data_IF_308117235765
#
_entry.id   IF_308117235765
#
_cell.length_a   1.000
_cell.length_b   1.000
_cell.length_c   1.000
_cell.angle_alpha   90.00
_cell.angle_beta   90.00
_cell.angle_gamma   90.00
#
_symmetry.space_group_name_H-M   'P 1'
#
loop_
_entity.id
_entity.type
_entity.pdbx_description
1 polymer ?
#
# COMPACT_ATOMS: atom_id res chain seq x y z
N UNK A 1 1.61 4.39 -33.30
CA UNK A 1 1.00 4.55 -31.81
C UNK A 1 -0.81 5.13 -32.09
N UNK A 2 -1.73 4.27 -32.05
CA UNK A 2 -3.44 4.72 -32.34
C UNK A 2 -4.19 3.99 -31.82
N UNK A 3 -3.52 2.81 -30.42
CA UNK A 3 -4.34 2.31 -29.74
C UNK A 3 -4.73 2.36 -28.27
N UNK A 4 -3.08 3.15 -27.14
CA UNK A 4 -3.08 3.37 -25.92
C UNK A 4 -4.23 4.57 -25.63
N UNK A 5 -3.56 5.89 -26.51
CA UNK A 5 -4.05 7.32 -26.45
C UNK A 5 -5.92 7.02 -27.21
N UNK A 6 -6.17 6.21 -27.21
CA UNK A 6 -7.92 5.81 -27.49
C UNK A 6 -8.29 5.78 -26.09
N UNK A 7 -7.76 5.29 -25.03
CA UNK A 7 -8.39 5.04 -23.82
C UNK A 7 -8.06 6.07 -22.60
N UNK A 8 -6.29 6.51 -23.03
CA UNK A 8 -5.62 7.48 -22.28
C UNK A 8 -5.47 8.78 -22.65
N UNK A 9 -6.15 9.65 -23.13
CA UNK A 9 -5.56 10.98 -23.89
C UNK A 9 -4.39 11.57 -23.40
N UNK A 10 -4.03 11.33 -22.35
CA UNK A 10 -2.61 11.63 -22.15
C UNK A 10 -1.65 10.83 -20.54
N UNK A 11 -0.69 11.29 -21.03
CA UNK A 11 0.55 10.32 -20.10
C UNK A 11 -0.35 10.76 -18.63
N UNK A 12 -0.82 11.48 -18.11
CA UNK A 12 -0.93 11.46 -16.71
C UNK A 12 -2.45 10.70 -16.12
N UNK A 13 -3.57 10.66 -18.02
CA UNK A 13 -4.24 9.82 -17.36
C UNK A 13 -4.09 8.15 -17.50
N UNK A 14 -2.91 8.33 -18.47
CA UNK A 14 -2.17 6.48 -18.31
C UNK A 14 -1.62 6.37 -17.15
N UNK A 15 -1.02 7.38 -16.13
CA UNK A 15 -0.54 6.84 -14.70
C UNK A 15 -1.72 6.55 -14.02
N UNK A 16 -2.44 7.60 -14.03
CA UNK A 16 -3.52 6.93 -13.08
C UNK A 16 -4.83 5.79 -13.06
N UNK A 17 -5.05 5.52 -14.12
CA UNK A 17 -5.33 4.28 -14.74
C UNK A 17 -4.69 3.34 -14.60
N UNK A 18 -3.08 3.01 -14.67
CA UNK A 18 -2.10 2.05 -14.09
C UNK A 18 -2.11 1.97 -13.07
N UNK A 19 -2.17 3.28 -12.08
CA UNK A 19 -2.07 3.18 -10.34
C UNK A 19 -3.78 2.77 -9.60
N UNK A 20 -4.43 2.97 -10.72
CA UNK A 20 -5.73 2.39 -10.04
C UNK A 20 -6.01 1.08 -10.18
N UNK A 21 -5.61 0.05 -11.50
CA UNK A 21 -5.10 -1.22 -11.45
C UNK A 21 -4.56 -1.76 -10.76
N UNK A 22 -3.49 -1.03 -10.35
CA UNK A 22 -2.78 -1.12 -9.13
C UNK A 22 -3.25 -1.61 -7.94
N UNK A 23 -4.24 -0.47 -7.04
CA UNK A 23 -4.69 -0.29 -6.03
C UNK A 23 -5.70 -1.05 -6.01
N UNK A 24 -6.65 -2.12 -6.95
CA UNK A 24 -6.90 -2.72 -6.81
C UNK A 24 -6.93 -4.27 -7.13
N UNK A 25 -5.64 -4.36 -7.33
CA UNK A 25 -4.66 -5.70 -7.48
C UNK A 25 -3.96 -5.76 -5.59
N UNK A 26 -3.47 -4.83 -5.44
CA UNK A 26 -2.69 -4.85 -4.09
C UNK A 26 -4.02 -4.71 -2.79
N UNK A 27 -5.00 -4.15 -2.89
CA UNK A 27 -6.01 -4.42 -2.18
C UNK A 27 -6.51 -6.29 -1.82
N UNK A 28 -6.67 -6.62 -3.13
CA UNK A 28 -7.02 -8.29 -3.27
C UNK A 28 -5.86 -8.43 -2.44
N UNK A 29 -4.54 -8.76 -3.20
CA UNK A 29 -3.77 -9.35 -2.58
C UNK A 29 -3.46 -9.50 -1.12
N UNK A 30 -3.72 -8.18 -0.55
CA UNK A 30 -3.54 -7.77 0.79
C UNK A 30 -4.64 -8.67 1.60
N UNK A 31 -5.75 -8.88 1.12
CA UNK A 31 -6.82 -8.77 2.64
C UNK A 31 -7.47 -10.11 2.11
N UNK A 32 -7.36 -10.98 1.15
CA UNK A 32 -7.95 -12.06 -0.08
C UNK A 32 -7.49 -13.41 1.37
N UNK A 33 -8.25 -13.96 2.17
CA UNK A 33 -8.10 -15.42 2.53
C UNK A 33 -7.13 -14.83 3.77
N UNK A 34 -7.68 -13.66 4.38
CA UNK A 34 -6.29 -13.66 5.78
C UNK A 34 -7.01 -14.51 6.89
N UNK A 35 -6.51 -14.90 7.78
CA UNK A 35 -6.70 -15.68 9.11
C UNK A 35 -7.99 -14.86 10.28
N UNK A 36 -8.34 -15.63 10.76
CA UNK A 36 -9.52 -15.06 11.44
C UNK A 36 -8.47 -14.27 12.41
N UNK A 37 -7.60 -14.77 13.31
CA UNK A 37 -6.65 -14.68 14.75
C UNK A 37 -6.31 -13.48 13.74
N UNK A 38 -6.97 -12.11 14.30
CA UNK A 38 -6.57 -10.68 14.28
C UNK A 38 -4.48 -11.01 14.47
N UNK A 39 -4.06 -11.10 15.61
CA UNK A 39 -2.67 -11.33 15.51
C UNK A 39 -1.66 -12.06 14.63
N UNK A 40 -2.40 -13.29 14.00
CA UNK A 40 -1.64 -13.94 12.68
C UNK A 40 -2.13 -13.21 11.77
N UNK A 41 -3.57 -12.70 11.55
CA UNK A 41 -3.98 -11.49 10.48
C UNK A 41 -2.56 -10.60 9.96
N UNK A 42 -2.18 -9.54 10.97
CA UNK A 42 -1.44 -8.84 10.69
C UNK A 42 -0.28 -9.24 10.63
N UNK A 43 0.61 -10.59 11.20
CA UNK A 43 1.96 -10.81 10.24
C UNK A 43 1.41 -11.15 9.14
N UNK A 44 0.62 -11.86 8.68
CA UNK A 44 0.40 -12.29 7.59
C UNK A 44 0.37 -11.23 6.17
N UNK A 45 -0.54 -10.06 6.59
CA UNK A 45 -0.99 -8.94 5.93
C UNK A 45 0.52 -7.98 5.90
N UNK A 46 1.39 -7.66 6.92
CA UNK A 46 2.75 -6.98 6.91
C UNK A 46 3.77 -8.61 5.59
N UNK A 47 3.55 -9.66 5.94
CA UNK A 47 4.15 -10.29 5.33
C UNK A 47 4.19 -10.06 3.28
N UNK A 48 2.57 -10.09 3.27
CA UNK A 48 2.63 -10.15 1.88
C UNK A 48 2.84 -8.63 1.38
N UNK A 49 2.58 -7.39 2.47
CA UNK A 49 3.09 -6.00 1.87
C UNK A 49 4.28 -6.48 1.68
N UNK A 50 5.54 -7.09 2.17
CA UNK A 50 7.08 -7.20 2.01
C UNK A 50 7.29 -7.94 0.54
N UNK A 51 6.60 -9.05 0.52
CA UNK A 51 6.81 -9.71 -0.75
C UNK A 51 6.29 -8.58 -1.91
N UNK A 52 5.23 -8.17 -1.63
CA UNK A 52 4.93 -6.75 -2.77
C UNK A 52 6.11 -6.03 -3.21
N UNK A 53 6.31 -5.75 -2.01
CA UNK A 53 7.39 -4.68 -2.18
C UNK A 53 9.15 -5.43 -2.88
N UNK A 54 9.22 -6.65 -2.38
CA UNK A 54 9.80 -7.27 -2.88
C UNK A 54 10.39 -7.45 -4.42
N UNK A 55 8.72 -7.43 -5.26
CA UNK A 55 8.93 -8.06 -6.46
C UNK A 55 8.43 -7.20 -7.57
N UNK A 56 7.19 -5.89 -6.78
CA UNK A 56 6.86 -5.16 -7.59
C UNK A 56 6.48 -3.58 -7.12
N UNK A 57 7.34 -3.36 -5.98
CA UNK A 57 7.72 -1.86 -5.80
C UNK A 57 9.26 -1.71 -4.94
N UNK A 58 10.08 -2.14 -5.41
CA UNK A 58 11.26 -2.59 -4.86
C UNK A 58 11.93 -0.89 -4.62
N UNK A 59 11.48 -0.09 -4.79
CA UNK A 59 11.86 1.50 -4.83
C UNK A 59 10.94 2.09 -4.29
N UNK A 60 10.52 1.44 -3.12
CA UNK A 60 8.84 2.15 -2.72
C UNK A 60 7.73 2.52 -3.20
N UNK A 61 6.99 2.72 -2.35
CA UNK A 61 5.50 2.78 -2.61
C UNK A 61 5.16 4.01 -4.18
N UNK A 62 4.92 3.42 -4.96
CA UNK A 62 4.63 3.95 -6.41
C UNK A 62 3.49 5.19 -6.84
N UNK A 63 2.59 5.12 -5.71
CA UNK A 63 1.74 6.40 -5.28
C UNK A 63 1.99 7.59 -4.84
N UNK A 64 3.23 7.28 -3.92
CA UNK A 64 4.00 8.78 -3.07
C UNK A 64 4.90 9.25 -4.35
N UNK A 65 5.58 7.99 -5.04
CA UNK A 65 6.29 8.43 -6.28
C UNK A 65 5.49 9.01 -7.27
N UNK A 66 4.21 8.91 -7.48
CA UNK A 66 3.77 9.50 -8.68
C UNK A 66 3.01 10.87 -8.30
N UNK A 67 3.30 11.22 -6.84
CA UNK A 67 2.58 12.70 -6.18
C UNK A 67 3.99 13.59 -6.45
N UNK A 68 5.14 12.42 -5.85
CA UNK A 68 6.33 13.50 -6.20
C UNK A 68 6.66 14.25 -7.27
N UNK A 69 6.44 13.20 -8.57
CA UNK A 69 6.57 13.45 -9.99
C UNK A 69 5.53 14.51 -10.29
N UNK A 70 5.00 14.91 -10.15
CA UNK A 70 3.57 15.65 -10.59
C UNK A 70 3.11 16.48 -9.04
N UNK A 71 3.63 17.13 -8.46
CA UNK A 71 3.19 17.41 -7.14
C UNK A 71 1.85 18.59 -7.35
N UNK A 72 2.00 19.24 -8.60
CA UNK A 72 0.63 19.88 -8.61
C UNK A 72 -0.88 19.18 -9.06
N UNK A 73 -0.53 17.66 -9.39
CA UNK A 73 -1.91 17.21 -10.16
C UNK A 73 -2.58 16.41 -8.54
N UNK A 74 -3.82 17.12 -8.57
CA UNK A 74 -5.03 16.75 -7.99
C UNK A 74 -5.44 15.72 -7.42
N UNK A 75 -5.54 14.95 -9.19
CA UNK A 75 -6.01 13.62 -8.73
C UNK A 75 -4.75 12.20 -8.52
N UNK A 76 -3.93 12.37 -8.73
CA UNK A 76 -2.38 11.81 -7.83
C UNK A 76 -2.80 11.85 -6.40
N UNK A 77 -2.96 13.05 -6.17
CA UNK A 77 -2.79 13.39 -4.66
C UNK A 77 -4.44 12.52 -3.87
N UNK A 78 -5.25 12.82 -5.12
CA UNK A 78 -6.38 12.36 -4.10
C UNK A 78 -6.30 10.54 -4.10
N UNK A 79 -5.63 10.05 -5.44
CA UNK A 79 -5.63 8.88 -5.24
C UNK A 79 -4.68 8.01 -4.19
N UNK A 80 -3.90 8.84 -4.03
CA UNK A 80 -2.60 8.61 -2.92
C UNK A 80 -3.71 8.66 -1.83
N UNK A 81 -4.00 9.22 -1.06
CA UNK A 81 -4.79 9.76 -0.15
C UNK A 81 -6.30 8.36 -0.21
N UNK A 82 -6.30 8.34 -1.25
CA UNK A 82 -7.56 6.92 -1.12
C UNK A 82 -6.89 5.74 -0.70
N UNK A 83 -5.97 5.70 -1.65
CA UNK A 83 -5.05 4.33 -1.62
C UNK A 83 -4.62 3.97 0.33
N UNK A 84 -4.27 5.01 0.71
CA UNK A 84 -3.62 5.21 2.07
C UNK A 84 -5.24 4.89 3.09
N UNK A 85 -6.23 5.50 3.11
CA UNK A 85 -7.24 5.29 3.72
C UNK A 85 -7.98 3.91 3.62
N UNK A 86 -7.50 3.59 2.48
CA UNK A 86 -8.45 2.20 2.22
C UNK A 86 -7.58 0.91 2.55
N UNK A 87 -6.54 1.52 2.66
CA UNK A 87 -5.67 0.22 3.17
C UNK A 87 -5.28 0.45 4.48
N UNK A 88 -5.06 1.36 5.30
CA UNK A 88 -5.17 1.62 6.97
C UNK A 88 -6.57 1.07 7.57
N UNK A 89 -7.12 1.15 6.68
CA UNK A 89 -8.99 1.41 7.59
C UNK A 89 -9.06 -0.18 7.57
N UNK A 90 -8.75 -1.01 6.17
CA UNK A 90 -9.07 -2.45 5.59
C UNK A 90 -8.36 -3.13 6.48
N UNK A 91 -6.94 -3.00 7.13
CA UNK A 91 -5.77 -3.69 7.81
C UNK A 91 -6.29 -3.55 9.26
N UNK A 92 -6.84 -2.57 9.50
CA UNK A 92 -7.66 -2.03 11.46
C UNK A 92 -8.79 -3.38 11.43
N UNK A 93 -9.36 -3.24 10.35
CA UNK A 93 -10.89 -3.84 10.53
C UNK A 93 -10.57 -5.76 10.37
N UNK A 94 -9.51 -5.83 9.71
CA UNK A 94 -8.92 -7.31 9.37
C UNK A 94 -8.44 -7.96 10.53
N UNK A 95 -7.47 -7.11 11.31
CA UNK A 95 -7.11 -7.81 12.31
C UNK A 95 -7.58 -7.09 13.96
N UNK A 96 -8.69 -6.89 14.23
CA UNK A 96 -9.74 -6.76 14.91
C UNK A 96 -9.42 -5.60 15.84
N UNK A 97 -8.53 -4.83 14.98
CA UNK A 97 -8.32 -3.32 15.74
C UNK A 97 -8.67 -2.07 14.78
N UNK A 98 -9.90 -1.53 15.02
CA UNK A 98 -10.75 -1.22 14.72
C UNK A 98 -10.23 0.49 14.63
N UNK A 99 -10.03 0.88 16.44
CA UNK A 99 -9.41 2.01 16.77
C UNK A 99 -7.51 2.41 16.34
N UNK A 100 -7.52 1.15 15.75
CA UNK A 100 -5.76 1.35 15.63
C UNK A 100 -5.29 1.67 14.22
N UNK A 101 -6.40 2.15 13.84
CA UNK A 101 -6.06 2.67 12.21
C UNK A 101 -4.90 3.13 12.14
N UNK A 102 -5.01 4.38 12.71
CA UNK A 102 -3.57 5.37 12.55
C UNK A 102 -2.34 4.32 12.61
N UNK A 103 -1.86 3.99 13.83
CA UNK A 103 -1.09 3.18 14.04
C UNK A 103 -0.54 1.84 13.15
N UNK A 104 -1.71 1.73 12.89
CA UNK A 104 -1.32 0.19 11.68
C UNK A 104 -1.30 0.66 10.19
N UNK A 105 -1.63 2.33 9.61
CA UNK A 105 -1.23 2.86 8.40
C UNK A 105 0.08 3.62 8.92
N UNK A 106 0.57 4.09 9.75
CA UNK A 106 1.93 4.46 10.27
C UNK A 106 3.18 2.96 10.30
N UNK A 107 2.81 1.87 11.05
CA UNK A 107 3.16 0.99 11.03
C UNK A 107 3.71 0.42 9.02
N UNK A 108 2.59 0.80 8.79
CA UNK A 108 2.66 0.14 6.85
C UNK A 108 3.41 0.97 6.21
N UNK A 109 3.24 2.26 6.38
CA UNK A 109 3.97 3.70 6.13
C UNK A 109 5.35 3.20 6.16
N UNK A 110 6.04 2.97 7.66
CA UNK A 110 7.02 2.68 7.36
C UNK A 110 7.47 1.56 7.01
N UNK A 111 6.88 0.66 6.63
CA UNK A 111 7.45 -0.62 6.25
C UNK A 111 7.61 -0.54 4.42
N UNK A 112 6.75 0.09 3.69
CA UNK A 112 6.56 0.49 2.41
C UNK A 112 7.67 1.70 2.09
N UNK A 113 7.92 2.80 2.76
CA UNK A 113 8.54 3.83 3.06
C UNK A 113 10.36 3.43 2.74
N UNK A 114 10.55 2.97 4.02
CA UNK A 114 11.79 2.25 4.35
C UNK A 114 12.27 1.12 3.89
N UNK A 115 11.54 0.65 2.66
CA UNK A 115 12.01 -0.72 1.79
C UNK A 115 13.15 -0.97 1.19
N UNK A 116 13.18 0.69 0.23
CA UNK A 116 14.16 0.51 -0.62
C UNK A 116 15.94 0.53 0.30
N UNK A 117 15.47 1.02 1.75
CA UNK A 117 16.85 1.32 2.38
C UNK A 117 17.04 0.03 3.45
N UNK A 118 16.15 -0.56 3.65
CA UNK A 118 16.26 -1.56 4.91
C UNK A 118 15.72 -2.94 5.00
N UNK A 119 15.10 -3.12 3.29
CA UNK A 119 14.69 -4.48 2.78
C UNK A 119 13.85 -5.32 4.18
N UNK A 120 14.18 -6.72 4.55
CA UNK A 120 13.48 -7.29 5.33
C UNK A 120 13.93 -7.03 6.72
N UNK A 121 14.28 -6.10 7.49
CA UNK A 121 14.89 -5.39 8.34
C UNK A 121 13.56 -4.67 8.53
N UNK A 122 12.65 -3.74 7.71
CA UNK A 122 11.69 -2.93 7.89
C UNK A 122 10.69 -3.98 8.46
N UNK A 123 10.71 -5.20 7.68
CA UNK A 123 9.58 -6.34 7.87
C UNK A 123 9.29 -6.42 9.05
N UNK A 124 10.49 -6.99 9.94
CA UNK A 124 11.06 -7.35 11.38
C UNK A 124 10.57 -6.67 12.26
N UNK A 125 10.83 -5.04 11.57
CA UNK A 125 10.44 -3.93 12.26
C UNK A 125 9.23 -4.01 13.03
N UNK A 126 8.18 -3.59 11.42
CA UNK A 126 6.79 -3.52 11.60
C UNK A 126 6.32 -4.72 12.74
N UNK A 127 6.47 -6.28 12.13
CA UNK A 127 6.10 -6.94 12.92
C UNK A 127 6.19 -6.92 14.74
N UNK A 128 7.57 -6.25 15.08
CA UNK A 128 7.46 -5.95 15.98
C UNK A 128 6.66 -4.93 16.66
N UNK A 129 6.81 -3.75 16.15
CA UNK A 129 5.62 -2.76 15.99
C UNK A 129 4.22 -3.04 16.79
N UNK A 130 3.57 -3.88 15.21
CA UNK A 130 2.23 -4.37 15.43
C UNK A 130 2.32 -5.07 16.49
N UNK A 131 3.41 -6.13 16.95
CA UNK A 131 3.04 -6.97 18.44
C UNK A 131 2.47 -6.05 19.47
N UNK A 132 3.06 -4.59 19.87
CA UNK A 132 2.45 -3.34 20.72
C UNK A 132 1.33 -2.92 20.74
N UNK A 133 0.41 -3.34 19.52
CA UNK A 133 -0.74 -2.90 19.54
C UNK A 133 -1.77 -3.82 20.17
N UNK A 134 -1.31 -4.95 21.02
CA UNK A 134 -2.01 -6.00 21.59
C UNK A 134 -2.10 -5.83 23.07
#
# INVERSE_FOLDING_TARGET
MRTLYKYTPSRDEMVLAALEHRHGRYLSLLFHGLPEEGGIALDTLLDRVSNWMKTEATHGCLFHSAVAAAPNNAKLRHLLERHKADVGQRAAEAVGLPACVVEITVIMEGLTQSWALLGEQALVSAKRLGGLLR
#
